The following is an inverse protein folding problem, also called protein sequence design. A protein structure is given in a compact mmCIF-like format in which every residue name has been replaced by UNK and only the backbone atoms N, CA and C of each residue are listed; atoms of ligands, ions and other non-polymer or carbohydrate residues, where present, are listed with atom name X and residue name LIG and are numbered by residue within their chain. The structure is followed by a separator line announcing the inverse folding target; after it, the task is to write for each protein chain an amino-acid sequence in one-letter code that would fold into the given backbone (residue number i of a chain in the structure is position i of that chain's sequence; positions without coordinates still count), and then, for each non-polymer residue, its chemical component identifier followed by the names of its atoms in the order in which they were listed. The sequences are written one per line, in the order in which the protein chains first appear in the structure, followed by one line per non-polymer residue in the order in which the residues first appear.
data_IF_999508637628
#
_entry.id   IF_999508637628
#
_cell.length_a   1.000
_cell.length_b   1.000
_cell.length_c   1.000
_cell.angle_alpha   90.00
_cell.angle_beta   90.00
_cell.angle_gamma   90.00
#
_symmetry.space_group_name_H-M   'P 1'
#
loop_
_entity.id
_entity.type
_entity.pdbx_description
1 polymer ?
#
# COMPACT_ATOMS: atom_id res chain seq x y z
N UNK A 1 -16.76 3.21 10.79
CA UNK A 1 -15.51 4.23 10.91
C UNK A 1 -14.33 3.39 11.08
N UNK A 2 -13.60 3.64 9.75
CA UNK A 2 -11.97 2.61 10.19
C UNK A 2 -11.32 3.58 10.81
N UNK A 3 -10.15 2.66 11.39
CA UNK A 3 -8.96 3.24 12.13
C UNK A 3 -7.86 2.32 12.26
N UNK A 4 -7.15 2.93 12.00
CA UNK A 4 -5.42 1.86 11.71
C UNK A 4 -4.84 2.64 13.36
N UNK A 5 -4.42 1.72 14.35
CA UNK A 5 -3.72 1.83 15.45
C UNK A 5 -2.63 1.00 15.58
N UNK A 6 -1.35 1.53 15.90
CA UNK A 6 0.29 0.92 15.60
C UNK A 6 0.41 1.48 17.36
N UNK A 7 0.87 0.45 17.90
CA UNK A 7 1.03 0.74 19.78
C UNK A 7 2.58 -0.12 20.01
N UNK A 8 3.49 0.82 20.39
CA UNK A 8 4.54 0.27 20.75
C UNK A 8 5.47 -0.28 19.53
N UNK A 9 5.61 0.55 18.81
CA UNK A 9 6.34 -0.32 16.98
C UNK A 9 7.72 -0.44 17.06
N UNK A 10 8.04 -1.45 17.04
CA UNK A 10 9.80 -1.31 17.00
C UNK A 10 10.08 -2.14 15.73
N UNK A 11 10.74 -1.65 14.89
CA UNK A 11 11.05 -2.52 13.37
C UNK A 11 12.59 -2.27 13.81
N UNK A 12 13.39 -3.46 12.57
CA UNK A 12 14.46 -3.51 12.19
C UNK A 12 14.80 -3.81 10.86
N UNK A 13 15.64 -3.43 10.25
CA UNK A 13 16.31 -3.92 8.95
C UNK A 13 17.69 -4.40 9.43
N UNK A 14 18.26 -5.49 9.01
CA UNK A 14 19.60 -6.55 8.91
C UNK A 14 19.88 -6.03 10.85
N UNK A 15 18.98 -6.53 11.74
CA UNK A 15 19.74 -6.69 12.75
C UNK A 15 19.80 -5.36 13.82
N UNK A 16 19.38 -4.12 12.77
CA UNK A 16 19.67 -2.45 12.89
C UNK A 16 18.30 -2.14 13.44
N UNK A 17 17.61 -1.96 14.40
CA UNK A 17 16.35 -1.10 15.09
C UNK A 17 16.73 0.17 14.82
N UNK A 18 15.63 -0.04 13.89
CA UNK A 18 14.99 1.88 12.84
C UNK A 18 14.13 2.52 13.60
N UNK A 19 12.89 2.15 14.11
CA UNK A 19 12.18 2.49 14.99
C UNK A 19 11.83 2.03 16.29
N UNK A 20 11.67 2.69 17.45
CA UNK A 20 11.95 2.60 18.68
C UNK A 20 10.43 2.71 19.15
N UNK A 21 9.34 2.30 19.41
CA UNK A 21 8.41 2.11 19.95
C UNK A 21 7.58 3.23 19.32
N UNK A 22 6.86 3.03 18.25
CA UNK A 22 6.02 4.25 17.64
C UNK A 22 4.52 3.68 18.21
N UNK A 23 4.19 5.17 18.47
CA UNK A 23 2.25 4.77 18.72
C UNK A 23 1.81 5.98 18.01
N UNK A 24 1.10 5.32 17.10
CA UNK A 24 0.11 6.27 16.27
C UNK A 24 -1.14 5.75 15.80
N UNK A 25 -2.23 6.29 16.06
CA UNK A 25 -3.60 5.99 15.75
C UNK A 25 -4.00 6.87 14.68
N UNK A 26 -4.97 6.73 13.63
CA UNK A 26 -5.06 7.16 12.31
C UNK A 26 -6.59 7.01 11.82
N UNK A 27 -7.92 7.67 12.73
CA UNK A 27 -9.05 7.39 12.36
C UNK A 27 -9.75 7.97 10.98
N UNK A 28 -10.78 6.96 10.27
CA UNK A 28 -11.24 7.84 8.84
C UNK A 28 -11.65 9.25 9.27
N UNK A 29 -10.96 10.07 7.98
CA UNK A 29 -10.86 11.40 7.78
C UNK A 29 -9.89 12.33 7.98
N UNK A 30 -9.14 11.56 8.55
CA UNK A 30 -7.68 12.11 9.20
C UNK A 30 -6.85 12.35 8.27
N UNK A 31 -5.97 13.34 7.96
CA UNK A 31 -4.80 13.35 7.25
C UNK A 31 -3.68 13.68 8.20
N UNK A 32 -2.75 12.18 8.05
CA UNK A 32 -1.46 12.29 9.67
C UNK A 32 0.04 12.66 8.60
N UNK A 33 0.64 13.72 8.98
CA UNK A 33 1.88 14.04 8.19
C UNK A 33 3.40 13.49 9.37
N UNK A 34 4.06 12.71 8.43
CA UNK A 34 4.86 12.03 9.06
C UNK A 34 6.18 13.22 8.66
N UNK A 35 6.59 13.76 9.65
CA UNK A 35 8.02 14.69 9.54
C UNK A 35 9.35 13.93 10.09
N UNK A 36 10.30 14.73 9.82
CA UNK A 36 11.27 14.39 10.54
C UNK A 36 13.01 13.86 9.09
N UNK A 37 14.07 14.53 9.89
CA UNK A 37 15.03 14.01 8.67
C UNK A 37 15.23 12.85 8.62
N UNK A 38 15.75 12.61 6.67
CA UNK A 38 16.27 11.75 6.13
C UNK A 38 16.85 10.48 7.55
N UNK A 39 16.46 8.90 7.37
CA UNK A 39 17.06 8.02 8.10
C UNK A 39 16.28 7.67 9.43
N UNK A 40 15.59 8.99 9.60
CA UNK A 40 14.64 8.31 10.86
C UNK A 40 13.24 7.78 10.65
N UNK A 41 13.66 7.01 9.89
CA UNK A 41 12.08 5.79 9.61
C UNK A 41 11.10 5.92 9.18
N UNK A 42 10.60 7.38 8.27
CA UNK A 42 9.64 7.13 7.66
C UNK A 42 9.06 6.33 6.92
N UNK A 43 10.09 5.78 5.68
CA UNK A 43 9.34 5.42 4.74
C UNK A 43 9.60 3.98 5.47
N UNK A 44 10.48 3.59 7.02
CA UNK A 44 10.11 2.40 7.34
C UNK A 44 8.94 1.93 7.80
N UNK A 45 8.66 2.85 8.36
CA UNK A 45 7.18 2.46 8.88
C UNK A 45 6.32 2.34 8.01
N UNK A 46 6.20 2.90 6.73
CA UNK A 46 4.97 2.80 5.83
C UNK A 46 5.40 0.83 5.07
N UNK A 47 6.75 1.01 4.95
CA UNK A 47 6.86 -0.59 4.72
C UNK A 47 6.52 -1.29 5.22
N UNK A 48 6.70 -1.57 6.54
CA UNK A 48 6.31 -2.44 7.82
C UNK A 48 4.80 -2.63 7.92
N UNK A 49 4.18 -1.59 7.84
CA UNK A 49 2.30 -1.52 7.93
C UNK A 49 1.73 -2.35 6.46
N UNK A 50 2.88 -1.91 5.44
CA UNK A 50 2.28 -2.48 4.27
C UNK A 50 3.14 -4.19 4.12
N UNK A 51 4.09 -4.77 5.06
CA UNK A 51 3.99 -6.04 5.16
C UNK A 51 5.47 -6.37 3.87
N UNK A 52 6.03 -5.23 3.89
CA UNK A 52 7.40 -5.21 3.32
C UNK A 52 8.48 -6.46 4.00
N UNK A 53 8.99 -7.54 3.75
CA UNK A 53 9.97 -8.64 4.52
C UNK A 53 11.10 -8.24 4.72
N UNK A 54 11.99 -7.01 4.16
CA UNK A 54 12.91 -6.49 4.32
C UNK A 54 12.98 -6.03 5.97
N UNK A 55 11.66 -5.46 6.35
CA UNK A 55 11.60 -4.75 7.57
C UNK A 55 10.90 -5.73 8.46
N UNK A 56 11.71 -6.42 9.47
CA UNK A 56 11.07 -7.35 10.64
C UNK A 56 10.76 -6.38 11.83
N UNK A 57 9.26 -6.62 12.22
CA UNK A 57 8.63 -6.68 13.48
C UNK A 57 9.19 -7.22 14.22
N UNK A 58 9.51 -6.35 15.75
CA UNK A 58 10.38 -7.01 16.50
C UNK A 58 9.89 -7.04 18.02
N UNK A 59 8.56 -5.66 17.97
CA UNK A 59 8.09 -5.70 19.30
C UNK A 59 6.83 -4.70 19.02
N UNK A 60 5.74 -4.86 19.16
CA UNK A 60 4.40 -3.84 19.31
C UNK A 60 3.42 -4.48 18.17
N UNK A 61 2.12 -4.11 18.14
CA UNK A 61 1.29 -4.49 17.21
C UNK A 61 0.52 -3.32 16.36
N UNK A 62 -0.17 -3.45 15.45
CA UNK A 62 -0.76 -3.22 14.38
C UNK A 62 -2.17 -3.97 14.26
N UNK A 63 -3.46 -2.30 14.43
CA UNK A 63 -4.30 -2.75 13.92
C UNK A 63 -5.20 -2.56 12.97
N UNK A 64 -5.98 -2.34 12.35
CA UNK A 64 -6.84 -1.52 11.48
C UNK A 64 -8.38 -2.31 11.61
N UNK A 65 -9.24 -1.76 12.33
CA UNK A 65 -10.60 -2.34 12.71
C UNK A 65 -10.43 -3.37 13.24
N UNK A 66 -9.67 -3.55 14.11
CA UNK A 66 -9.70 -4.34 15.62
C UNK A 66 -8.98 -5.63 14.81
N UNK A 67 -8.31 -6.05 13.67
CA UNK A 67 -7.45 -6.94 13.07
C UNK A 67 -6.55 -6.59 13.27
N UNK A 68 -5.79 -8.03 13.49
CA UNK A 68 -4.27 -7.73 13.42
C UNK A 68 -3.33 -7.69 12.34
N UNK A 69 -3.27 -6.31 11.60
CA UNK A 69 -2.46 -6.68 10.47
C UNK A 69 -1.07 -6.83 10.34
N UNK A 70 -0.40 -7.62 11.05
CA UNK A 70 1.03 -8.25 11.49
C UNK A 70 0.85 -9.39 11.07
N UNK A 71 -0.49 -10.64 10.87
CA UNK A 71 -0.85 -11.48 10.85
C UNK A 71 -1.53 -11.82 9.27
N UNK A 72 -1.56 -10.37 8.97
CA UNK A 72 -2.14 -10.69 7.38
C UNK A 72 -0.66 -10.64 6.25
N UNK A 73 -0.54 -11.58 5.05
CA UNK A 73 0.08 -11.24 4.27
C UNK A 73 -0.25 -10.11 3.48
N UNK A 74 0.58 -9.42 2.34
CA UNK A 74 0.56 -8.23 1.64
C UNK A 74 -0.38 -8.30 0.69
N UNK A 75 -0.79 -9.02 -0.08
CA UNK A 75 -2.12 -9.30 -0.47
C UNK A 75 -3.76 -9.04 0.23
N UNK A 76 -3.57 -9.58 1.53
CA UNK A 76 -4.83 -9.40 2.37
C UNK A 76 -4.92 -8.45 3.67
N UNK A 77 -3.76 -7.65 3.40
CA UNK A 77 -3.98 -6.20 3.79
C UNK A 77 -3.84 -4.93 2.98
N UNK A 78 -3.79 -5.41 1.26
CA UNK A 78 -4.02 -4.37 0.08
C UNK A 78 -5.69 -4.78 0.51
N UNK A 79 -6.17 -6.49 0.48
CA UNK A 79 -7.92 -6.32 0.12
C UNK A 79 -8.60 -5.75 1.35
N UNK A 80 -7.96 -5.75 2.59
CA UNK A 80 -8.35 -4.74 3.77
C UNK A 80 -8.44 -3.19 3.71
N UNK A 81 -7.68 -2.95 2.32
CA UNK A 81 -7.58 -1.41 2.11
C UNK A 81 -6.61 -0.58 2.51
N UNK A 82 -5.07 -1.07 2.75
CA UNK A 82 -4.12 -0.35 2.75
C UNK A 82 -3.66 -0.60 1.56
N UNK A 83 -3.48 0.98 1.19
CA UNK A 83 -2.36 1.18 0.18
C UNK A 83 -1.47 1.91 0.27
N UNK A 84 -0.37 1.88 0.01
CA UNK A 84 1.09 2.66 -0.43
C UNK A 84 1.37 3.04 -1.60
N UNK A 85 1.34 4.52 -1.63
CA UNK A 85 2.14 4.79 -2.88
C UNK A 85 3.89 4.72 -2.57
N UNK A 86 4.06 3.95 -3.95
CA UNK A 86 5.82 3.91 -3.96
C UNK A 86 6.00 5.47 -4.28
N UNK A 87 7.59 5.95 -3.96
CA UNK A 87 7.71 6.89 -4.42
C UNK A 87 9.03 6.52 -5.88
N UNK A 88 9.46 5.10 -5.73
CA UNK A 88 9.95 4.32 -6.95
C UNK A 88 9.31 2.98 -7.45
N UNK A 89 8.30 3.69 -8.08
CA UNK A 89 7.50 1.78 -8.60
C UNK A 89 8.92 1.16 -8.92
N UNK A 90 8.77 0.12 -8.95
CA UNK A 90 9.36 -1.05 -10.34
C UNK A 90 8.89 -1.03 -11.21
N UNK A 91 9.81 -1.09 -12.34
CA UNK A 91 8.97 -1.90 -13.78
C UNK A 91 9.23 -3.31 -13.98
N UNK A 92 8.02 -4.09 -14.42
CA UNK A 92 7.57 -5.27 -14.65
C UNK A 92 7.79 -5.62 -15.66
N UNK A 93 9.34 -5.70 -16.73
CA UNK A 93 9.43 -6.26 -17.76
C UNK A 93 8.61 -7.35 -18.68
N UNK A 94 7.80 -6.73 -19.67
CA UNK A 94 6.90 -7.29 -20.60
C UNK A 94 5.03 -7.07 -19.88
N UNK A 95 5.24 -6.51 -19.10
CA UNK A 95 3.84 -6.16 -18.58
C UNK A 95 3.18 -5.12 -18.91
N UNK A 96 2.33 -4.98 -19.53
CA UNK A 96 1.32 -3.83 -20.01
C UNK A 96 0.63 -3.21 -19.16
N UNK A 97 0.72 -1.87 -18.64
CA UNK A 97 -0.04 -1.24 -17.59
C UNK A 97 -1.50 -1.50 -17.39
N UNK A 98 -2.42 -1.61 -18.25
CA UNK A 98 -3.94 -1.87 -18.34
C UNK A 98 -4.34 -3.63 -17.78
N UNK A 99 -3.12 -4.10 -18.13
CA UNK A 99 -3.31 -5.71 -17.95
C UNK A 99 -2.95 -5.92 -16.37
N UNK A 100 -1.51 -5.40 -15.69
CA UNK A 100 -1.32 -5.05 -14.43
C UNK A 100 -2.73 -4.46 -14.17
N UNK A 101 -3.02 -3.51 -13.68
CA UNK A 101 -4.45 -3.18 -13.39
C UNK A 101 -5.59 -3.65 -13.38
N UNK A 102 -5.62 -4.57 -14.36
CA UNK A 102 -6.83 -5.14 -14.61
C UNK A 102 -6.55 -6.24 -13.39
N UNK A 103 -5.57 -7.04 -13.59
CA UNK A 103 -5.35 -7.90 -12.43
C UNK A 103 -5.05 -7.50 -11.05
N UNK A 104 -4.31 -6.19 -10.63
CA UNK A 104 -5.00 -5.70 -9.27
C UNK A 104 -6.12 -5.81 -9.25
N UNK A 105 -7.03 -5.06 -9.83
CA UNK A 105 -8.75 -4.65 -9.87
C UNK A 105 -9.25 -6.39 -9.74
N UNK A 106 -9.06 -7.08 -10.35
CA UNK A 106 -9.63 -8.54 -10.32
C UNK A 106 -9.06 -9.63 -9.16
N UNK A 107 -7.69 -9.13 -8.21
CA UNK A 107 -7.74 -9.38 -7.07
C UNK A 107 -8.46 -9.31 -5.57
N UNK A 108 -8.73 -7.90 -5.97
CA UNK A 108 -9.61 -7.44 -4.84
C UNK A 108 -11.09 -7.51 -4.88
N UNK A 109 -11.54 -8.25 -5.96
CA UNK A 109 -12.74 -8.87 -6.56
C UNK A 109 -13.57 -10.03 -6.13
N UNK A 110 -14.83 -10.92 -6.09
CA UNK A 110 -14.78 -12.05 -5.83
C UNK A 110 -15.35 -12.44 -7.42
N UNK A 111 -15.55 -11.83 -8.25
CA UNK A 111 -15.51 -12.15 -9.44
C UNK A 111 -14.81 -11.14 -10.50
N UNK A 112 -14.34 -11.41 -11.55
CA UNK A 112 -13.55 -10.76 -12.30
C UNK A 112 -14.15 -9.87 -13.03
N UNK A 113 -13.89 -8.51 -13.87
CA UNK A 113 -14.77 -7.48 -13.74
C UNK A 113 -14.23 -8.34 -16.00
N UNK A 114 -15.64 -7.51 -16.22
CA UNK A 114 -15.61 -7.99 -17.65
C UNK A 114 -14.55 -7.29 -18.56
N UNK A 115 -14.19 -7.11 -19.95
CA UNK A 115 -13.04 -6.66 -20.35
C UNK A 115 -13.37 -5.01 -20.85
N UNK A 116 -14.71 -5.40 -21.29
CA UNK A 116 -15.29 -3.65 -21.33
C UNK A 116 -15.35 -2.72 -20.60
N UNK A 117 -16.50 -3.58 -19.25
CA UNK A 117 -16.44 -2.58 -18.14
C UNK A 117 -15.38 -1.80 -17.75
N UNK A 118 -13.81 -2.87 -17.50
CA UNK A 118 -12.88 -2.28 -17.13
C UNK A 118 -12.22 -1.45 -18.37
N UNK A 119 -11.85 -1.67 -19.63
CA UNK A 119 -11.97 -0.52 -20.39
C UNK A 119 -12.62 0.85 -20.00
N UNK A 120 -13.86 0.77 -20.11
CA UNK A 120 -14.48 2.14 -20.11
C UNK A 120 -14.54 2.95 -18.24
N UNK A 121 -13.98 1.93 -17.43
CA UNK A 121 -13.64 2.98 -16.20
C UNK A 121 -12.08 3.43 -16.08
N UNK A 122 -10.98 2.49 -16.91
CA UNK A 122 -9.98 2.74 -17.06
C UNK A 122 -10.01 4.39 -18.06
N UNK A 123 -10.52 4.34 -18.87
CA UNK A 123 -10.62 5.45 -19.94
C UNK A 123 -11.16 6.77 -19.21
N UNK A 124 -12.13 6.74 -18.62
CA UNK A 124 -12.24 7.51 -17.34
C UNK A 124 -11.77 8.07 -16.68
N UNK A 125 -10.96 7.29 -15.95
CA UNK A 125 -10.36 7.38 -15.05
C UNK A 125 -9.26 8.80 -15.56
N UNK A 126 -8.45 7.98 -16.63
CA UNK A 126 -7.32 8.72 -17.30
C UNK A 126 -7.88 9.77 -17.76
N UNK A 127 -9.06 10.16 -18.21
CA UNK A 127 -9.39 11.70 -18.28
C UNK A 127 -9.86 12.15 -17.05
N UNK A 128 -10.33 11.91 -16.44
CA UNK A 128 -10.83 12.39 -14.96
C UNK A 128 -9.07 13.17 -14.27
N UNK A 129 -7.91 12.36 -14.69
CA UNK A 129 -6.56 12.95 -13.51
C UNK A 129 -6.33 13.55 -15.10
N UNK A 130 -6.40 13.34 -16.24
CA UNK A 130 -5.77 14.31 -17.34
C UNK A 130 -4.69 13.63 -17.92
N UNK A 131 -4.39 12.35 -17.87
CA UNK A 131 -3.38 11.58 -17.90
C UNK A 131 -3.34 11.71 -19.61
N UNK A 132 -2.47 10.94 -20.13
CA UNK A 132 -2.30 10.73 -21.39
C UNK A 132 -2.87 9.42 -21.41
N UNK A 133 -3.27 9.24 -22.46
CA UNK A 133 -4.17 8.22 -22.77
C UNK A 133 -3.33 6.75 -23.58
N UNK A 134 -2.50 7.45 -23.78
CA UNK A 134 -1.07 5.94 -24.44
C UNK A 134 -0.58 5.32 -23.25
N UNK A 135 -1.03 5.60 -21.50
CA UNK A 135 -0.06 5.14 -20.63
C UNK A 135 -0.33 4.24 -19.81
N UNK A 136 -1.95 3.64 -20.51
CA UNK A 136 -2.48 2.27 -20.72
C UNK A 136 -1.94 1.04 -21.10
N UNK A 137 -1.55 1.50 -22.65
CA UNK A 137 -0.87 0.59 -23.20
C UNK A 137 0.78 0.80 -23.17
N UNK A 138 1.86 1.25 -22.40
CA UNK A 138 3.02 1.17 -22.29
C UNK A 138 3.31 0.10 -21.25
N UNK A 139 4.02 -0.48 -21.66
CA UNK A 139 5.01 -1.33 -20.47
C UNK A 139 5.18 -0.74 -19.23
N UNK A 140 5.16 -1.36 -17.98
CA UNK A 140 4.72 -0.90 -16.53
C UNK A 140 6.58 -0.68 -16.36
#
# INVERSE_FOLDING_TARGET
MSTLKIENLHVCIDDKEILKGIDLTINTGEIHALMGPNGNGKSTLLSAIMGNPKYQVTEGSIYLDGQNVLEMSVDERSKAGIFLGMQYPQEIPGVVTSDFLRAALNAHQEKPVSLFKFIKELDKNIADLKMDENLAHRYL
#
